data_IF_913081825054
#
_entry.id   IF_913081825054
#
_cell.length_a   1.000
_cell.length_b   1.000
_cell.length_c   1.000
_cell.angle_alpha   90.00
_cell.angle_beta   90.00
_cell.angle_gamma   90.00
#
_symmetry.space_group_name_H-M   'P 1'
#
loop_
_entity.id
_entity.type
_entity.pdbx_description
1 polymer ?
#
# COMPACT_ATOMS: atom_id res chain seq x y z
N UNK A 1 -19.04 58.64 5.30
CA UNK A 1 -18.61 57.71 4.77
C UNK A 1 -17.93 56.32 5.01
N UNK A 2 -18.58 55.37 5.01
CA UNK A 2 -18.00 54.09 3.96
C UNK A 2 -16.44 53.42 5.04
N UNK A 3 -16.59 52.80 6.13
CA UNK A 3 -15.61 51.66 6.28
C UNK A 3 -16.78 50.75 7.34
N UNK A 4 -17.25 50.64 7.62
CA UNK A 4 -17.85 49.47 8.13
C UNK A 4 -18.38 48.37 7.81
N UNK A 5 -18.61 48.54 6.95
CA UNK A 5 -19.40 47.55 5.93
C UNK A 5 -18.18 46.22 4.97
N UNK A 6 -17.25 46.73 4.95
CA UNK A 6 -16.45 45.99 3.82
C UNK A 6 -15.68 44.94 4.45
N UNK A 7 -15.36 45.23 5.63
CA UNK A 7 -14.83 44.25 6.59
C UNK A 7 -15.30 43.22 7.22
N UNK A 8 -16.94 42.97 6.88
CA UNK A 8 -17.41 41.77 7.02
C UNK A 8 -17.64 40.42 5.88
N UNK A 9 -17.62 41.52 4.77
CA UNK A 9 -17.37 40.46 3.76
C UNK A 9 -15.95 39.62 3.09
N UNK A 10 -14.98 40.21 3.82
CA UNK A 10 -13.45 39.88 3.50
C UNK A 10 -13.15 38.52 4.04
N UNK A 11 -14.53 38.40 5.84
CA UNK A 11 -13.79 37.29 6.47
C UNK A 11 -14.30 35.85 5.86
N UNK A 12 -15.32 36.03 4.68
CA UNK A 12 -16.64 35.14 4.35
C UNK A 12 -15.77 34.14 3.02
N UNK A 13 -14.86 34.70 2.64
CA UNK A 13 -14.27 34.25 1.31
C UNK A 13 -12.93 33.38 1.71
N UNK A 14 -12.66 33.48 3.03
CA UNK A 14 -11.50 32.46 3.40
C UNK A 14 -11.61 31.35 3.56
N UNK A 15 -12.94 31.13 4.17
CA UNK A 15 -13.78 29.81 4.38
C UNK A 15 -14.40 28.66 3.43
N UNK A 16 -13.91 28.94 2.01
CA UNK A 16 -14.21 28.42 0.59
C UNK A 16 -12.91 27.07 0.78
N UNK A 17 -11.83 27.43 0.82
CA UNK A 17 -10.47 27.27 0.38
C UNK A 17 -9.72 26.17 1.12
N UNK A 18 -10.46 25.40 1.98
CA UNK A 18 -10.07 24.27 2.72
C UNK A 18 -10.58 22.87 2.00
N UNK A 19 -10.20 23.14 0.82
CA UNK A 19 -9.88 21.99 0.47
C UNK A 19 -8.66 20.61 0.75
N UNK A 20 -9.20 19.58 1.81
CA UNK A 20 -8.16 18.86 2.35
C UNK A 20 -7.30 18.00 1.12
N UNK A 21 -6.39 18.69 0.18
CA UNK A 21 -5.31 18.09 -0.40
C UNK A 21 -5.07 16.75 0.22
N UNK A 22 -5.87 15.75 -0.38
CA UNK A 22 -5.38 14.07 0.16
C UNK A 22 -4.09 14.12 -0.46
N UNK A 23 -3.13 14.64 0.46
CA UNK A 23 -1.63 13.88 -0.03
C UNK A 23 -1.66 12.46 0.10
N UNK A 24 -1.19 11.93 -0.83
CA UNK A 24 -1.18 10.62 -0.64
C UNK A 24 -0.31 10.18 0.24
N UNK A 25 -0.85 9.35 1.13
CA UNK A 25 -0.34 9.00 2.60
C UNK A 25 1.19 8.40 2.69
N UNK A 26 1.59 7.65 0.89
CA UNK A 26 2.78 7.26 1.13
C UNK A 26 2.73 7.54 -0.54
N UNK A 27 4.84 7.55 -0.73
CA UNK A 27 5.46 7.41 -2.03
C UNK A 27 5.93 6.69 -2.28
N UNK A 28 6.01 6.23 -3.80
CA UNK A 28 6.35 5.19 -4.56
C UNK A 28 7.88 4.64 -3.41
N UNK A 29 8.46 5.73 -3.22
CA UNK A 29 10.10 5.03 -2.12
C UNK A 29 9.49 4.07 -1.07
N UNK A 30 8.62 4.34 -0.44
CA UNK A 30 7.92 3.81 0.97
C UNK A 30 7.40 2.10 0.67
N UNK A 31 7.32 2.17 -0.74
CA UNK A 31 7.14 0.70 -1.43
C UNK A 31 8.45 0.24 -1.78
N UNK A 32 8.95 0.99 -2.36
CA UNK A 32 10.53 0.32 -2.95
C UNK A 32 11.88 -0.08 -2.31
N UNK A 33 11.96 1.02 -1.10
CA UNK A 33 12.82 0.79 -0.03
C UNK A 33 12.86 -0.40 0.70
N UNK A 34 11.64 -0.79 1.52
CA UNK A 34 11.69 -2.08 2.25
C UNK A 34 11.64 -3.34 1.60
N UNK A 35 10.76 -3.24 -0.07
CA UNK A 35 11.20 -4.82 -1.04
C UNK A 35 12.65 -4.46 -1.24
N UNK A 36 13.36 -3.76 -2.00
CA UNK A 36 14.42 -3.42 -1.87
C UNK A 36 15.54 -3.91 -1.10
N UNK A 37 15.52 -3.95 0.25
CA UNK A 37 16.17 -4.40 1.21
C UNK A 37 15.97 -5.73 1.57
N UNK A 38 14.37 -6.20 1.56
CA UNK A 38 14.43 -7.38 1.82
C UNK A 38 14.81 -8.48 1.14
N UNK A 39 15.10 -7.99 -0.40
CA UNK A 39 15.32 -9.15 -1.74
C UNK A 39 16.88 -9.20 -1.53
N UNK A 40 17.87 -8.04 -0.83
CA UNK A 40 19.46 -7.53 -0.77
C UNK A 40 19.65 -8.69 0.30
N UNK A 41 18.29 -8.25 1.31
CA UNK A 41 19.09 -9.60 2.91
C UNK A 41 19.18 -11.46 2.35
N UNK A 42 18.36 -11.74 0.86
CA UNK A 42 18.65 -13.22 0.42
C UNK A 42 19.41 -12.87 -1.08
N UNK A 43 19.77 -12.21 -1.20
CA UNK A 43 20.81 -12.03 -2.28
C UNK A 43 19.71 -11.83 -3.32
N UNK A 44 19.08 -11.22 -3.87
CA UNK A 44 17.84 -10.92 -5.00
C UNK A 44 17.94 -10.18 -5.49
N UNK A 45 17.88 -10.00 -6.52
CA UNK A 45 18.32 -8.17 -7.54
C UNK A 45 16.91 -7.06 -6.66
N UNK A 46 17.57 -5.99 -7.21
CA UNK A 46 15.89 -4.93 -6.60
C UNK A 46 15.29 -5.22 -7.96
N UNK A 47 14.31 -4.85 -7.18
CA UNK A 47 13.06 -4.03 -7.96
C UNK A 47 12.65 -2.34 -8.54
N UNK A 48 12.26 -1.39 -9.35
CA UNK A 48 11.76 -0.68 -9.81
C UNK A 48 10.37 -0.04 -9.64
N UNK A 49 10.10 1.33 -8.92
CA UNK A 49 8.56 1.38 -9.34
C UNK A 49 8.40 1.82 -10.78
N UNK A 50 6.98 1.65 -11.20
CA UNK A 50 6.10 1.18 -12.39
C UNK A 50 5.07 1.78 -12.09
N UNK A 51 4.74 3.02 -12.84
CA UNK A 51 3.51 3.49 -12.81
C UNK A 51 2.55 3.01 -13.37
N UNK A 52 2.42 2.29 -14.48
CA UNK A 52 1.16 1.42 -14.90
C UNK A 52 0.68 0.57 -13.81
N UNK A 53 1.71 -0.08 -13.25
CA UNK A 53 1.30 -1.65 -12.14
C UNK A 53 1.05 -0.65 -10.89
N UNK A 54 1.46 0.70 -10.30
CA UNK A 54 1.08 1.26 -9.07
C UNK A 54 -1.09 1.77 -9.39
N UNK A 55 -1.01 2.38 -10.45
CA UNK A 55 -2.50 2.57 -11.27
C UNK A 55 -3.56 1.09 -11.31
N UNK A 56 -2.94 0.26 -11.66
CA UNK A 56 -3.13 -1.00 -11.72
C UNK A 56 -3.65 -1.65 -10.30
N UNK A 57 -3.09 -0.99 -9.69
CA UNK A 57 -2.85 -1.64 -7.67
C UNK A 57 -3.66 -0.69 -7.19
N UNK A 58 -3.89 0.53 -7.50
CA UNK A 58 -4.57 1.59 -6.95
C UNK A 58 -6.27 1.63 -7.29
N UNK A 59 -6.79 1.19 -8.63
CA UNK A 59 -7.47 1.10 -9.61
C UNK A 59 -8.38 -0.70 -8.34
N UNK A 60 -7.57 -1.66 -8.07
CA UNK A 60 -8.00 -2.72 -7.45
C UNK A 60 -8.24 -2.12 -6.33
N UNK A 61 -7.52 -2.18 -5.28
CA UNK A 61 -7.53 -1.21 -3.91
C UNK A 61 -8.85 -0.40 -3.59
N UNK A 62 -9.27 0.48 -4.94
CA UNK A 62 -10.66 1.43 -4.98
C UNK A 62 -11.62 0.30 -5.71
N UNK A 63 -11.87 -0.80 -6.11
CA UNK A 63 -12.85 -1.68 -5.84
C UNK A 63 -13.12 -2.49 -4.60
N UNK A 64 -11.85 -2.68 -4.27
CA UNK A 64 -12.10 -3.40 -2.41
C UNK A 64 -12.36 -2.31 -1.43
N UNK A 65 -12.26 -1.65 -1.59
CA UNK A 65 -12.28 -0.39 -0.25
C UNK A 65 -13.89 -0.15 0.49
N UNK A 66 -14.99 -1.01 -0.28
CA UNK A 66 -16.13 -1.12 0.21
C UNK A 66 -16.52 -2.25 0.83
N UNK A 67 -15.63 -3.56 0.39
CA UNK A 67 -15.98 -4.80 1.17
C UNK A 67 -14.43 -4.87 2.34
N UNK A 68 -13.91 -4.56 1.81
CA UNK A 68 -12.18 -5.05 2.55
C UNK A 68 -11.89 -6.00 2.52
N UNK A 69 -12.26 -6.98 1.36
CA UNK A 69 -11.79 -8.53 1.44
C UNK A 69 -10.45 -8.38 0.59
N UNK A 70 -9.88 -9.27 1.53
CA UNK A 70 -8.76 -9.93 0.78
C UNK A 70 -9.04 -10.94 -0.17
N UNK A 71 -8.88 -10.46 -1.54
CA UNK A 71 -9.47 -11.39 -2.64
C UNK A 71 -8.81 -10.86 -3.82
N UNK A 72 -7.88 -11.99 -4.64
CA UNK A 72 -6.40 -11.64 -5.61
C UNK A 72 -7.83 -11.10 -6.91
N UNK A 73 -7.09 -10.33 -7.67
CA UNK A 73 -8.08 -9.59 -8.58
C UNK A 73 -7.79 -10.73 -9.78
N UNK A 74 -6.71 -11.75 -10.00
CA UNK A 74 -6.45 -12.81 -11.07
C UNK A 74 -6.27 -11.79 -12.25
N UNK A 75 -4.95 -10.81 -11.91
CA UNK A 75 -4.99 -10.27 -12.82
C UNK A 75 -3.41 -10.59 -13.77
N UNK A 76 -2.83 -9.78 -14.73
CA UNK A 76 -1.76 -9.93 -15.21
C UNK A 76 -0.82 -9.88 -14.35
N UNK A 77 -0.50 -9.11 -13.23
CA UNK A 77 0.76 -8.51 -12.07
C UNK A 77 0.81 -9.92 -10.88
N UNK A 78 1.48 -10.06 -10.44
CA UNK A 78 1.88 -10.86 -9.34
C UNK A 78 1.20 -9.48 -8.15
N UNK A 79 0.45 -10.41 -7.15
CA UNK A 79 -0.28 -9.39 -6.49
C UNK A 79 -0.10 -9.76 -4.76
N UNK A 80 0.43 -8.65 -3.72
CA UNK A 80 -0.01 -9.11 -2.20
C UNK A 80 -1.38 -7.74 -1.84
N UNK A 81 -2.13 -8.15 -0.78
CA UNK A 81 -3.02 -7.74 -0.43
C UNK A 81 -2.61 -7.53 1.02
N UNK A 82 -2.83 -6.29 1.28
CA UNK A 82 -2.89 -5.54 2.61
C UNK A 82 -4.36 -4.99 3.03
N UNK A 83 -4.87 -5.60 4.52
CA UNK A 83 -6.12 -4.60 5.04
C UNK A 83 -5.72 -4.26 6.73
N UNK A 84 -6.05 -2.98 6.87
CA UNK A 84 -6.32 -3.15 8.68
C UNK A 84 -7.39 -2.13 8.90
N UNK A 85 -7.81 -1.92 10.19
CA UNK A 85 -8.85 -0.86 10.37
C UNK A 85 -7.73 0.12 11.72
N UNK A 86 -8.13 1.39 11.67
CA UNK A 86 -7.59 2.29 12.14
C UNK A 86 -6.81 2.98 11.52
N UNK A 87 -6.15 4.06 12.26
CA UNK A 87 -4.74 4.47 12.20
C UNK A 87 -3.60 4.37 11.79
N UNK A 88 -2.14 4.61 10.85
CA UNK A 88 -1.03 4.46 11.51
C UNK A 88 -0.44 3.71 10.39
N UNK A 89 -1.35 2.92 8.83
CA UNK A 89 -1.24 2.27 8.33
C UNK A 89 -0.46 2.71 7.47
N UNK A 90 0.45 2.42 7.03
CA UNK A 90 1.36 2.87 5.74
C UNK A 90 1.69 2.19 4.74
N UNK A 91 2.33 2.40 3.72
CA UNK A 91 3.08 1.05 2.88
C UNK A 91 4.16 0.30 3.34
N UNK A 92 5.35 0.80 4.29
CA UNK A 92 6.48 0.48 5.24
C UNK A 92 5.38 -0.58 5.59
N UNK A 93 4.65 -0.01 6.56
CA UNK A 93 4.00 -1.30 7.46
C UNK A 93 3.59 -2.25 6.67
N UNK A 94 2.61 -2.32 5.54
CA UNK A 94 2.22 -3.42 4.50
C UNK A 94 3.43 -4.22 4.13
N UNK A 95 4.46 -3.56 3.67
CA UNK A 95 5.77 -4.35 3.29
C UNK A 95 6.08 -5.15 4.67
N UNK A 96 6.56 -4.66 5.66
CA UNK A 96 6.96 -4.87 6.61
C UNK A 96 6.43 -5.97 7.61
N UNK A 97 4.71 -6.04 7.19
CA UNK A 97 4.22 -7.61 7.22
C UNK A 97 4.26 -8.52 6.07
N UNK A 98 3.96 -8.36 5.32
CA UNK A 98 4.84 -9.48 4.58
C UNK A 98 6.15 -10.04 4.23
N UNK A 99 7.19 -9.37 4.52
CA UNK A 99 8.49 -9.14 4.89
C UNK A 99 8.28 -9.92 5.86
N UNK A 100 7.48 -9.84 7.04
CA UNK A 100 7.32 -10.84 8.22
C UNK A 100 7.03 -12.38 7.87
N UNK A 101 6.59 -12.69 6.91
CA UNK A 101 5.80 -14.01 6.87
C UNK A 101 7.30 -14.55 6.23
N UNK A 102 8.62 -14.11 5.92
CA UNK A 102 9.83 -15.23 5.98
C UNK A 102 9.84 -15.78 6.96
N UNK A 103 9.36 -15.91 8.33
CA UNK A 103 9.34 -17.19 8.84
C UNK A 103 8.98 -18.49 8.85
N UNK A 104 7.62 -18.20 7.65
CA UNK A 104 7.24 -19.43 7.43
C UNK A 104 7.82 -20.25 5.69
N UNK A 105 8.79 -19.39 5.25
CA UNK A 105 9.69 -19.61 4.42
C UNK A 105 10.45 -21.13 4.13
N UNK A 106 10.68 -21.77 4.13
CA UNK A 106 11.94 -22.33 3.71
C UNK A 106 12.23 -22.55 2.56
N UNK A 107 13.81 -21.93 2.71
CA UNK A 107 14.31 -21.59 1.80
C UNK A 107 15.32 -22.64 1.23
N UNK A 108 15.51 -24.18 1.51
CA UNK A 108 16.21 -25.33 1.40
C UNK A 108 15.18 -26.11 0.27
N UNK A 109 13.86 -25.81 0.39
CA UNK A 109 12.81 -26.63 -0.12
C UNK A 109 12.09 -25.36 -1.20
N UNK A 110 12.41 -24.46 -0.99
CA UNK A 110 11.60 -23.35 -1.61
C UNK A 110 10.21 -23.44 -1.34
N UNK A 111 9.78 -23.46 -0.22
CA UNK A 111 8.15 -23.76 0.38
C UNK A 111 7.74 -23.58 1.51
N UNK A 112 6.35 -23.17 1.54
CA UNK A 112 5.89 -22.93 2.58
C UNK A 112 5.39 -23.95 3.76
N UNK A 113 5.27 -23.22 4.67
CA UNK A 113 4.79 -24.23 6.23
C UNK A 113 2.85 -24.45 5.55
N UNK A 114 2.78 -25.75 5.71
CA UNK A 114 1.22 -26.22 5.62
C UNK A 114 0.82 -25.12 5.97
N UNK A 115 -0.88 -24.94 6.00
CA UNK A 115 -1.61 -24.34 6.93
C UNK A 115 -1.84 -22.79 6.93
N UNK A 116 -0.42 -22.38 6.44
CA UNK A 116 -0.43 -20.53 7.27
C UNK A 116 -1.36 -19.73 5.96
N UNK A 117 -2.21 -18.94 6.53
CA UNK A 117 -2.72 -17.75 5.38
C UNK A 117 -1.85 -16.64 5.63
N UNK A 118 -0.99 -16.45 4.66
CA UNK A 118 -0.21 -15.53 4.35
C UNK A 118 -0.67 -13.91 3.75
N UNK A 119 -1.21 -13.12 4.07
CA UNK A 119 -1.78 -12.81 3.49
C UNK A 119 -1.30 -11.80 2.43
N UNK A 120 -0.15 -11.69 2.25
CA UNK A 120 0.63 -11.47 0.34
C UNK A 120 0.12 -12.48 -0.62
N UNK A 121 -0.55 -13.88 -0.26
CA UNK A 121 -0.94 -14.72 -1.42
C UNK A 121 -2.21 -15.88 -0.51
N UNK A 122 -3.29 -15.71 -0.80
CA UNK A 122 -4.01 -16.21 -0.67
C UNK A 122 -4.33 -18.03 -1.18
N UNK A 123 -3.54 -18.21 -1.96
CA UNK A 123 -2.62 -19.37 -2.01
C UNK A 123 -1.87 -20.24 -1.58
N UNK A 124 -2.09 -21.44 -0.96
CA UNK A 124 -1.15 -21.97 -0.13
C UNK A 124 0.40 -22.17 -0.52
N UNK A 125 0.74 -21.00 -1.09
CA UNK A 125 2.02 -20.87 -1.74
C UNK A 125 2.34 -19.44 -1.27
N UNK A 126 3.65 -19.03 -0.47
CA UNK A 126 4.20 -17.68 -0.33
C UNK A 126 4.51 -17.01 -1.33
N UNK A 127 3.64 -16.02 -1.87
CA UNK A 127 4.60 -14.91 -2.79
C UNK A 127 5.66 -15.40 -3.03
N UNK A 128 6.36 -16.03 -3.87
CA UNK A 128 7.87 -15.95 -4.20
C UNK A 128 8.36 -14.24 -3.44
N UNK A 129 9.41 -14.18 -2.71
CA UNK A 129 10.02 -13.42 -2.33
C UNK A 129 10.75 -12.78 -3.50
N UNK A 130 10.49 -13.40 -5.37
CA UNK A 130 11.05 -13.00 -6.37
C UNK A 130 10.99 -11.33 -6.54
#
# INVERSE_FOLDING_TARGET
MVTSSLALCMICTMALAMVPTSDAQNSPQDFISPHNAARAAVGVGPVSWNDTVAAYAQDYANQRKADCQLVHSNGPYGENIFWGGGPGWTATVAVNDWVSERQYYDYASNSCALGQVIYGSLRNNCGNFE
#
